data_IF_750010801590
#
_entry.id   IF_750010801590
#
_cell.length_a   1.000
_cell.length_b   1.000
_cell.length_c   1.000
_cell.angle_alpha   90.00
_cell.angle_beta   90.00
_cell.angle_gamma   90.00
#
_symmetry.space_group_name_H-M   'P 1'
#
loop_
_entity.id
_entity.type
_entity.pdbx_description
1 polymer ?
#
# COMPACT_ATOMS: atom_id res chain seq x y z
N UNK A 1 21.19 5.87 -11.17
CA UNK A 1 20.31 4.49 -11.29
C UNK A 1 18.89 4.29 -11.09
N UNK A 2 18.35 3.81 -11.88
CA UNK A 2 16.85 3.88 -11.59
C UNK A 2 16.91 2.85 -10.58
N UNK A 3 15.89 3.42 -9.34
CA UNK A 3 15.64 2.60 -8.06
C UNK A 3 15.00 2.89 -7.36
N UNK A 4 13.54 2.33 -7.79
CA UNK A 4 12.34 2.37 -7.55
C UNK A 4 11.90 2.23 -6.36
N UNK A 5 12.72 1.48 -5.07
CA UNK A 5 12.51 1.23 -3.57
C UNK A 5 13.19 2.74 -3.17
N UNK A 6 13.99 3.46 -4.13
CA UNK A 6 14.15 4.43 -3.40
C UNK A 6 14.05 5.82 -4.09
N UNK A 7 13.09 5.76 -4.58
CA UNK A 7 11.44 6.82 -5.03
C UNK A 7 12.87 7.71 -6.55
N UNK A 8 13.51 6.84 -7.10
CA UNK A 8 14.43 7.40 -8.18
C UNK A 8 14.08 6.26 -9.51
N UNK A 9 13.53 7.59 -10.79
CA UNK A 9 13.13 7.06 -11.69
C UNK A 9 13.95 6.76 -12.64
N UNK A 10 13.21 6.16 -14.13
CA UNK A 10 14.33 6.01 -14.99
C UNK A 10 15.35 7.41 -15.31
N UNK A 11 14.55 7.92 -15.76
CA UNK A 11 15.02 9.69 -16.06
C UNK A 11 16.30 10.52 -15.13
N UNK A 12 16.45 9.78 -13.91
CA UNK A 12 17.48 10.25 -12.79
C UNK A 12 16.32 10.66 -11.80
N UNK A 13 15.21 11.30 -12.36
CA UNK A 13 14.46 12.49 -11.66
C UNK A 13 13.88 11.62 -9.86
N UNK A 14 13.75 12.20 -9.06
CA UNK A 14 13.07 12.01 -7.77
C UNK A 14 11.51 11.56 -7.69
N UNK A 15 11.04 10.88 -7.10
CA UNK A 15 9.66 10.94 -6.82
C UNK A 15 9.58 11.54 -5.30
N UNK A 16 9.38 12.85 -5.33
CA UNK A 16 9.17 13.81 -4.05
C UNK A 16 7.91 13.87 -3.39
N UNK A 17 6.64 13.39 -4.71
CA UNK A 17 5.10 14.18 -4.98
C UNK A 17 4.57 13.08 -5.37
N UNK A 18 3.28 12.75 -5.25
CA UNK A 18 2.34 11.91 -5.73
C UNK A 18 1.04 12.78 -6.63
N UNK A 19 1.39 13.52 -7.61
CA UNK A 19 0.45 14.42 -8.44
C UNK A 19 -0.62 14.41 -8.49
N UNK A 20 -1.42 13.05 -8.04
CA UNK A 20 -2.55 12.91 -8.21
C UNK A 20 -3.61 13.16 -6.73
N UNK A 21 -2.33 13.23 -5.87
CA UNK A 21 -2.68 14.27 -4.36
C UNK A 21 -1.96 14.96 -3.87
N UNK A 22 -0.73 15.23 -4.10
CA UNK A 22 0.07 16.29 -4.04
C UNK A 22 -0.32 17.67 -4.85
N UNK A 23 -1.52 18.40 -4.96
CA UNK A 23 -1.26 19.77 -5.58
C UNK A 23 -0.30 20.81 -5.07
N UNK A 24 0.49 20.54 -6.08
CA UNK A 24 1.99 21.42 -5.46
C UNK A 24 2.03 22.51 -6.17
N UNK A 25 1.84 23.86 -5.80
CA UNK A 25 1.73 25.26 -6.26
C UNK A 25 2.60 26.05 -5.04
N UNK A 26 4.15 26.26 -5.93
CA UNK A 26 4.92 27.19 -5.30
C UNK A 26 4.62 28.62 -5.77
N UNK A 27 3.34 29.30 -5.63
CA UNK A 27 3.00 30.64 -5.40
C UNK A 27 3.44 31.37 -4.58
N UNK A 28 4.10 31.41 -3.08
CA UNK A 28 4.53 31.86 -2.48
C UNK A 28 5.71 31.48 -1.71
N UNK A 29 6.53 32.38 -0.68
CA UNK A 29 8.02 31.67 0.11
C UNK A 29 7.95 30.74 1.07
N UNK A 30 6.23 30.45 1.15
CA UNK A 30 6.23 29.73 2.87
C UNK A 30 5.82 28.27 1.80
N UNK A 31 5.00 28.32 0.51
CA UNK A 31 5.31 27.11 -0.42
C UNK A 31 6.71 26.64 -0.69
N UNK A 32 7.29 27.82 -1.06
CA UNK A 32 8.80 27.06 -1.68
C UNK A 32 9.97 26.37 -0.36
N UNK A 33 9.17 27.46 0.66
CA UNK A 33 10.39 26.75 1.75
C UNK A 33 9.84 25.39 2.35
N UNK A 34 8.34 24.81 2.03
CA UNK A 34 7.62 23.59 2.32
C UNK A 34 8.13 22.15 1.59
N UNK A 35 8.09 23.00 0.36
CA UNK A 35 9.16 22.02 -0.85
C UNK A 35 10.55 21.80 -0.62
N UNK A 36 11.51 23.17 -0.01
CA UNK A 36 12.71 22.67 0.01
C UNK A 36 13.34 21.85 1.62
N UNK A 37 12.08 21.85 2.44
CA UNK A 37 11.68 21.30 3.35
C UNK A 37 11.60 19.36 3.28
N UNK A 38 10.99 19.07 2.23
CA UNK A 38 10.39 17.89 1.59
C UNK A 38 11.95 17.37 0.64
N UNK A 39 12.49 18.52 0.31
CA UNK A 39 13.46 17.77 -0.75
C UNK A 39 14.64 17.49 0.52
N UNK A 40 15.23 18.23 1.39
CA UNK A 40 16.42 17.98 2.46
C UNK A 40 15.97 16.21 3.24
N UNK A 41 14.20 16.88 3.39
CA UNK A 41 13.89 15.34 4.14
C UNK A 41 14.42 14.27 3.36
N UNK A 42 13.66 14.00 2.08
CA UNK A 42 13.89 12.94 0.86
C UNK A 42 15.34 12.79 1.29
N UNK A 43 16.45 13.93 0.90
CA UNK A 43 17.94 13.21 0.71
C UNK A 43 18.55 12.72 2.13
N UNK A 44 17.82 13.08 2.99
CA UNK A 44 17.92 12.57 4.58
C UNK A 44 17.82 11.14 4.17
N UNK A 45 16.70 10.90 3.72
CA UNK A 45 16.00 9.36 4.01
C UNK A 45 16.93 8.45 2.93
N UNK A 46 17.68 9.33 1.72
CA UNK A 46 18.42 8.70 0.25
C UNK A 46 19.67 8.03 1.67
N UNK A 47 20.18 9.19 1.95
CA UNK A 47 21.22 8.74 3.13
C UNK A 47 20.95 7.52 3.94
N UNK A 48 20.13 7.62 4.69
CA UNK A 48 19.70 6.57 5.47
C UNK A 48 19.21 5.13 4.45
N UNK A 49 18.81 5.43 3.78
CA UNK A 49 18.51 4.28 2.79
C UNK A 49 19.38 3.52 2.48
N UNK A 50 20.96 4.49 1.70
CA UNK A 50 22.16 3.55 1.36
C UNK A 50 23.17 2.96 2.63
N UNK A 51 22.71 3.43 3.95
CA UNK A 51 23.60 2.92 4.65
C UNK A 51 22.62 1.60 5.49
N UNK A 52 21.44 1.56 5.59
CA UNK A 52 20.47 0.56 6.00
C UNK A 52 20.16 -0.81 4.91
N UNK A 53 20.35 -0.18 3.25
CA UNK A 53 19.96 -0.88 2.09
C UNK A 53 18.39 -1.19 2.23
N UNK A 54 17.46 -0.59 2.95
CA UNK A 54 15.98 -0.23 2.98
C UNK A 54 15.56 1.04 2.88
N UNK A 55 14.56 1.16 2.31
CA UNK A 55 13.69 2.35 2.75
C UNK A 55 13.40 2.81 4.03
N UNK A 56 13.75 3.69 4.88
CA UNK A 56 13.52 3.81 6.20
C UNK A 56 12.26 4.42 6.59
N UNK A 57 10.81 4.56 5.44
CA UNK A 57 10.03 5.67 5.63
C UNK A 57 8.77 4.28 5.70
N UNK A 58 8.32 4.13 6.94
CA UNK A 58 7.14 3.05 6.67
C UNK A 58 5.88 4.05 6.68
N UNK A 59 5.35 4.96 5.87
CA UNK A 59 4.99 5.55 5.69
C UNK A 59 4.81 5.54 3.55
N UNK A 60 6.41 5.23 3.46
CA UNK A 60 6.13 5.24 1.61
C UNK A 60 5.41 4.87 1.00
N UNK A 61 4.44 5.71 -0.10
CA UNK A 61 3.45 5.42 -0.73
C UNK A 61 3.93 3.87 -1.42
N UNK A 62 2.82 2.94 -1.94
CA UNK A 62 3.13 1.79 -2.78
C UNK A 62 3.49 2.11 -3.88
N UNK A 63 4.40 1.02 -4.51
CA UNK A 63 5.20 1.44 -5.79
C UNK A 63 3.66 1.62 -6.84
N UNK A 64 3.76 2.45 -8.20
CA UNK A 64 3.08 2.83 -8.70
C UNK A 64 1.57 3.17 -8.88
N UNK A 65 1.09 3.99 -9.98
CA UNK A 65 -0.31 5.04 -9.27
C UNK A 65 -1.36 4.39 -8.69
N UNK A 66 -1.36 3.33 -9.73
CA UNK A 66 -2.71 2.67 -9.40
C UNK A 66 -2.86 1.43 -7.88
N UNK A 67 -1.56 1.46 -7.45
CA UNK A 67 -1.34 1.10 -5.93
C UNK A 67 -1.31 2.11 -4.82
N UNK A 68 -0.71 3.38 -4.89
CA UNK A 68 -1.02 3.95 -4.50
C UNK A 68 -2.30 4.52 -4.12
N UNK A 69 -3.06 4.78 -5.22
CA UNK A 69 -4.47 4.74 -4.85
C UNK A 69 -5.11 4.14 -4.17
N UNK A 70 -5.40 3.34 -4.20
CA UNK A 70 -5.62 1.75 -3.71
C UNK A 70 -5.07 1.81 -2.35
N UNK A 71 -3.83 2.07 -1.84
CA UNK A 71 -3.62 2.41 -0.27
C UNK A 71 -4.39 3.26 0.17
N UNK A 72 -4.55 4.94 -0.44
CA UNK A 72 -5.36 5.59 -0.23
C UNK A 72 -6.25 5.62 0.79
N UNK A 73 -7.31 4.82 -0.41
CA UNK A 73 -8.53 4.18 -0.01
C UNK A 73 -8.58 3.41 0.84
N UNK A 74 -7.65 2.61 1.04
CA UNK A 74 -7.42 1.47 2.46
C UNK A 74 -7.33 2.67 3.95
N UNK A 75 -6.38 3.60 3.84
CA UNK A 75 -6.17 4.64 4.85
C UNK A 75 -7.19 5.32 5.02
N UNK A 76 -8.43 5.86 4.31
CA UNK A 76 -9.61 6.38 4.33
C UNK A 76 -10.81 5.89 5.15
N UNK A 77 -10.52 4.04 4.84
CA UNK A 77 -11.08 3.15 5.24
C UNK A 77 -10.83 3.22 6.82
N UNK A 78 -9.69 2.82 6.94
CA UNK A 78 -9.24 2.94 8.37
C UNK A 78 -9.36 4.03 9.25
N UNK A 79 -9.70 5.14 9.24
CA UNK A 79 -9.61 6.30 9.53
C UNK A 79 -11.43 6.13 9.79
N UNK A 80 -12.07 5.67 8.99
CA UNK A 80 -13.06 5.66 8.92
C UNK A 80 -13.86 4.59 10.10
N UNK A 81 -13.07 3.70 10.40
CA UNK A 81 -13.36 2.34 11.25
C UNK A 81 -12.90 3.21 12.63
N UNK A 82 -11.96 3.90 12.62
CA UNK A 82 -11.09 4.59 13.53
C UNK A 82 -9.99 3.67 14.36
N UNK A 83 -9.19 3.98 15.59
CA UNK A 83 -8.79 3.13 16.21
C UNK A 83 -8.92 1.77 16.68
N UNK A 84 -8.61 0.71 16.29
CA UNK A 84 -6.67 0.83 15.97
C UNK A 84 -6.22 0.88 14.45
N UNK A 85 -7.27 0.86 13.56
CA UNK A 85 -6.61 0.64 12.19
C UNK A 85 -6.01 1.75 11.59
N UNK A 86 -5.99 2.66 11.63
CA UNK A 86 -5.01 3.58 11.58
C UNK A 86 -3.31 3.30 11.55
N UNK A 87 -3.19 3.19 13.02
CA UNK A 87 -1.99 2.67 13.53
C UNK A 87 -1.64 1.27 12.87
N UNK A 88 -2.45 0.54 12.82
CA UNK A 88 -2.19 -0.99 12.10
C UNK A 88 -1.95 -1.09 11.20
N UNK A 89 -2.01 0.02 10.19
CA UNK A 89 -1.33 0.38 8.86
C UNK A 89 -0.03 0.79 8.37
N UNK A 90 -0.34 1.75 9.32
CA UNK A 90 1.55 2.83 9.56
C UNK A 90 2.44 1.47 10.10
N UNK A 91 2.22 0.71 11.39
CA UNK A 91 2.52 -0.17 11.41
C UNK A 91 2.89 -1.18 10.78
N UNK A 92 2.59 -1.15 9.79
CA UNK A 92 2.54 -2.77 8.68
C UNK A 92 2.08 -4.03 9.24
N UNK A 93 0.96 -4.14 10.58
CA UNK A 93 0.29 -4.95 10.82
C UNK A 93 -0.87 -5.43 10.59
N UNK A 94 -1.07 -4.98 9.52
CA UNK A 94 -2.17 -5.52 8.74
C UNK A 94 -1.73 -6.06 7.15
N UNK A 95 -2.07 -6.99 7.11
CA UNK A 95 -1.51 -8.02 6.41
C UNK A 95 -2.89 -8.63 5.73
N UNK A 96 -3.40 -9.77 4.30
CA UNK A 96 -4.18 -9.63 3.27
C UNK A 96 -3.85 -10.73 2.37
N UNK A 97 -4.79 -12.10 2.58
CA UNK A 97 -4.61 -13.57 1.80
C UNK A 97 -5.97 -13.47 1.53
N UNK A 98 -5.69 -14.31 -0.08
CA UNK A 98 -6.92 -14.60 -0.90
C UNK A 98 -7.00 -15.78 -0.34
N UNK A 99 -8.27 -16.87 0.12
CA UNK A 99 -8.98 -18.03 -0.17
C UNK A 99 -10.08 -18.35 -0.52
N UNK A 100 -10.14 -19.79 -0.65
CA UNK A 100 -11.42 -20.39 -1.20
C UNK A 100 -11.34 -20.19 -2.42
N UNK A 101 -12.17 -21.03 -3.52
CA UNK A 101 -12.61 -21.18 -4.58
C UNK A 101 -13.94 -21.79 -4.40
N UNK A 102 -15.43 -22.01 -3.50
CA UNK A 102 -16.31 -21.96 -3.28
C UNK A 102 -17.24 -21.45 -3.96
N UNK A 103 -18.52 -21.88 -3.75
CA UNK A 103 -20.25 -21.61 -4.84
C UNK A 103 -19.96 -19.56 -4.45
N UNK A 104 -19.79 -18.99 -3.49
CA UNK A 104 -19.25 -17.95 -2.86
C UNK A 104 -17.99 -16.88 -3.86
N UNK A 105 -17.07 -17.74 -4.39
CA UNK A 105 -15.88 -17.31 -5.09
C UNK A 105 -14.95 -17.61 -3.64
N UNK A 106 -14.25 -16.52 -4.05
CA UNK A 106 -12.55 -16.65 -3.35
C UNK A 106 -13.36 -15.02 -2.39
N UNK A 107 -12.42 -15.03 -1.02
CA UNK A 107 -12.40 -14.45 -0.31
C UNK A 107 -10.99 -13.54 0.54
N UNK A 108 -10.98 -12.36 0.44
CA UNK A 108 -10.28 -11.82 0.92
C UNK A 108 -10.06 -11.96 2.65
N UNK A 109 -8.77 -12.36 3.15
CA UNK A 109 -8.39 -12.27 4.70
C UNK A 109 -7.61 -11.28 5.12
N UNK A 110 -8.36 -10.92 5.95
CA UNK A 110 -7.61 -9.79 6.89
C UNK A 110 -6.85 -10.30 7.70
N UNK A 111 -5.67 -9.98 7.82
CA UNK A 111 -4.85 -10.50 8.94
C UNK A 111 -3.90 -9.56 10.08
N UNK A 112 -4.36 -9.93 11.65
CA UNK A 112 -3.61 -8.55 12.44
C UNK A 112 -2.44 -9.51 13.00
N UNK A 113 -1.29 -9.00 12.70
CA UNK A 113 -0.06 -9.67 13.04
C UNK A 113 0.09 -10.89 13.19
N UNK A 114 -0.12 -11.26 11.63
CA UNK A 114 -0.60 -12.89 11.14
C UNK A 114 -1.58 -13.43 11.93
N UNK A 115 -2.57 -13.07 12.63
CA UNK A 115 -3.74 -13.73 13.16
C UNK A 115 -4.96 -13.42 12.58
N UNK A 116 -5.87 -14.13 11.72
CA UNK A 116 -6.93 -13.93 11.22
C UNK A 116 -8.35 -12.60 11.49
N UNK A 117 -7.99 -11.70 11.81
CA UNK A 117 -8.96 -10.67 11.85
C UNK A 117 -10.69 -10.61 11.39
N UNK A 118 -10.67 -10.95 10.04
CA UNK A 118 -12.44 -10.80 9.21
C UNK A 118 -12.00 -11.45 8.01
N UNK A 119 -13.16 -11.24 7.26
CA UNK A 119 -12.67 -11.76 6.32
C UNK A 119 -14.22 -11.52 5.18
N UNK A 120 -13.82 -10.75 4.08
CA UNK A 120 -14.51 -10.53 2.79
C UNK A 120 -14.76 -11.20 1.49
N UNK A 121 -16.21 -11.42 0.96
CA UNK A 121 -15.89 -12.28 -0.11
C UNK A 121 -15.62 -11.26 -1.44
N UNK A 122 -14.67 -11.15 -1.98
CA UNK A 122 -14.65 -10.48 -3.48
C UNK A 122 -15.68 -10.35 -4.13
N UNK A 123 -16.99 -11.07 -4.56
CA UNK A 123 -17.27 -11.10 -5.33
C UNK A 123 -18.53 -10.12 -4.88
N UNK A 124 -19.03 -10.13 -3.77
CA UNK A 124 -20.27 -9.18 -2.92
C UNK A 124 -20.11 -8.08 -2.47
N UNK A 125 -18.12 -8.39 -2.20
CA UNK A 125 -17.98 -7.09 -0.71
C UNK A 125 -18.51 -7.19 0.55
N UNK A 126 -18.60 -8.60 0.94
CA UNK A 126 -20.04 -8.42 1.72
C UNK A 126 -18.65 -9.21 3.37
N UNK A 127 -19.32 -8.96 3.95
CA UNK A 127 -17.82 -9.34 5.41
C UNK A 127 -18.56 -10.64 5.34
N UNK A 128 -17.70 -12.05 5.24
CA UNK A 128 -17.97 -13.09 5.59
C UNK A 128 -18.49 -13.69 7.21
N UNK A 129 -20.17 -14.29 6.72
CA UNK A 129 -20.48 -14.83 8.24
C UNK A 129 -19.50 -15.40 9.27
N UNK A 130 -19.09 -14.56 10.10
CA UNK A 130 -18.47 -15.47 11.41
C UNK A 130 -19.01 -14.63 12.69
N UNK A 131 -18.74 -15.42 13.88
CA UNK A 131 -19.49 -14.96 15.29
C UNK A 131 -17.62 -14.34 15.61
N UNK A 132 -17.93 -12.93 15.04
CA UNK A 132 -16.76 -12.13 15.37
C UNK A 132 -17.73 -11.06 16.11
N UNK A 133 -16.78 -10.18 16.96
CA UNK A 133 -16.86 -8.75 17.81
C UNK A 133 -17.22 -7.74 16.18
N UNK A 134 -17.68 -7.20 16.57
CA UNK A 134 -17.44 -5.92 15.53
C UNK A 134 -16.21 -5.18 15.70
N UNK A 135 -15.33 -4.82 14.93
CA UNK A 135 -13.88 -3.88 14.92
C UNK A 135 -14.15 -2.89 15.38
N UNK A 136 -15.61 -2.09 15.89
CA UNK A 136 -15.15 -0.80 15.89
C UNK A 136 -15.30 -0.75 17.28
N UNK A 137 -14.53 0.14 18.12
CA UNK A 137 -14.10 0.32 19.62
C UNK A 137 -14.92 1.35 20.40
N UNK A 138 -15.63 1.95 19.58
CA UNK A 138 -16.82 2.70 20.08
C UNK A 138 -18.00 2.75 21.15
N UNK A 139 -17.41 2.56 22.54
CA UNK A 139 -18.33 2.26 23.80
C UNK A 139 -18.58 1.03 24.58
N UNK A 140 -18.74 1.19 25.51
CA UNK A 140 -19.51 -0.36 26.11
C UNK A 140 -20.65 -0.55 26.18
N UNK A 141 -20.50 -1.87 24.95
CA UNK A 141 -21.50 -2.46 24.70
C UNK A 141 -21.35 -3.66 25.39
N UNK A 142 -22.77 -3.92 26.18
CA UNK A 142 -23.23 -4.65 27.08
C UNK A 142 -22.95 -6.65 26.27
N UNK A 143 -23.18 -6.61 24.47
CA UNK A 143 -22.95 -7.69 23.55
C UNK A 143 -22.58 -6.49 22.52
N UNK A 144 -21.01 -7.67 22.38
CA UNK A 144 -20.39 -6.87 20.64
C UNK A 144 -21.41 -7.38 19.70
N UNK A 145 -21.62 -6.30 18.45
CA UNK A 145 -22.02 -6.36 17.61
C UNK A 145 -21.37 -7.49 17.07
N UNK A 146 -22.02 -8.07 16.22
CA UNK A 146 -21.13 -9.06 15.38
C UNK A 146 -21.25 -8.10 13.81
N UNK A 147 -19.72 -8.29 13.57
CA UNK A 147 -19.47 -7.45 12.21
C UNK A 147 -19.91 -7.07 10.91
N UNK A 148 -20.86 -8.61 10.80
CA UNK A 148 -22.09 -8.48 9.99
C UNK A 148 -22.80 -7.59 9.84
N UNK A 149 -23.39 -7.47 10.91
CA UNK A 149 -24.82 -7.27 11.50
C UNK A 149 -24.52 -5.10 11.79
N UNK A 150 -23.38 -5.32 11.64
CA UNK A 150 -22.72 -3.83 12.11
C UNK A 150 -22.97 -2.27 11.07
N UNK A 151 -23.74 -2.98 10.31
CA UNK A 151 -24.27 -1.74 9.48
C UNK A 151 -23.21 -1.09 8.68
N UNK A 152 -22.31 0.46 8.88
CA UNK A 152 -21.57 1.01 7.94
C UNK A 152 -20.27 0.74 8.10
N UNK A 153 -20.15 -0.52 9.57
CA UNK A 153 -18.84 -0.15 9.95
C UNK A 153 -18.64 -1.94 8.80
N UNK A 154 -19.45 -2.68 8.39
CA UNK A 154 -19.27 -3.70 8.05
C UNK A 154 -18.89 -3.62 6.20
N UNK A 155 -19.64 -2.61 5.63
CA UNK A 155 -19.31 -1.71 4.36
C UNK A 155 -17.89 -1.15 4.48
N UNK A 156 -17.36 -0.75 5.73
CA UNK A 156 -16.16 0.45 5.62
C UNK A 156 -14.75 -0.87 5.59
N UNK A 157 -15.18 -1.52 6.66
CA UNK A 157 -14.14 -3.07 6.88
C UNK A 157 -14.09 -3.76 5.50
N UNK A 158 -15.04 -4.16 5.00
CA UNK A 158 -14.82 -4.51 4.03
C UNK A 158 -14.22 -3.52 2.35
N UNK A 159 -14.45 -2.55 2.28
CA UNK A 159 -13.83 -1.51 1.92
C UNK A 159 -12.10 -1.58 1.86
N UNK A 160 -11.71 -1.54 3.57
CA UNK A 160 -10.17 -1.74 3.90
C UNK A 160 -9.78 -2.75 3.33
N UNK A 161 -10.56 -4.41 3.48
CA UNK A 161 -9.74 -5.89 3.17
C UNK A 161 -9.71 -5.41 1.25
N UNK A 162 -10.85 -5.10 0.51
CA UNK A 162 -10.44 -5.04 -1.17
C UNK A 162 -9.69 -3.71 -1.07
N UNK A 163 -9.51 -2.73 -1.10
CA UNK A 163 -8.18 -1.55 -1.05
C UNK A 163 -7.10 -2.09 -0.77
N UNK A 164 -6.60 -2.85 -0.02
CA UNK A 164 -5.71 -3.41 0.61
C UNK A 164 -5.29 -5.03 -0.45
N UNK A 165 -6.09 -5.49 -0.70
CA UNK A 165 -5.96 -6.43 -1.62
C UNK A 165 -5.73 -5.88 -2.82
N UNK A 166 -6.28 -5.01 -3.75
CA UNK A 166 -6.02 -3.96 -4.88
C UNK A 166 -4.49 -3.63 -4.70
N UNK A 167 -4.20 -3.51 -3.72
CA UNK A 167 -3.21 -2.26 -3.61
C UNK A 167 -1.73 -3.33 -3.83
N UNK A 168 -1.98 -4.48 -2.91
CA UNK A 168 -0.82 -5.66 -3.31
C UNK A 168 -0.94 -6.35 -4.41
N UNK A 169 -2.03 -6.30 -5.34
CA UNK A 169 -1.94 -6.82 -6.80
C UNK A 169 -1.34 -5.91 -7.75
N UNK A 170 -1.55 -4.31 -7.62
CA UNK A 170 -1.38 -3.25 -8.55
C UNK A 170 0.01 -3.42 -8.16
N UNK A 171 0.58 -2.88 -7.12
CA UNK A 171 2.00 -3.20 -6.71
C UNK A 171 2.91 -4.35 -7.42
N UNK A 172 2.39 -5.93 -7.26
CA UNK A 172 2.97 -6.85 -8.25
C UNK A 172 2.70 -6.45 -9.17
N UNK A 173 2.00 -5.58 -10.06
CA UNK A 173 1.41 -5.59 -11.39
C UNK A 173 3.00 -4.34 -11.96
N UNK A 174 2.88 -3.40 -11.16
CA UNK A 174 3.57 -2.72 -11.28
C UNK A 174 5.43 -3.07 -11.30
N UNK A 175 5.67 -4.29 -10.44
CA UNK A 175 7.11 -5.19 -10.35
C UNK A 175 7.30 -5.72 -11.27
N UNK A 176 5.87 -6.76 -12.02
CA UNK A 176 6.06 -7.39 -13.21
C UNK A 176 6.28 -6.55 -14.58
N UNK A 177 5.82 -5.09 -14.13
CA UNK A 177 6.10 -4.70 -15.40
C UNK A 177 7.63 -4.15 -15.78
N UNK A 178 8.28 -4.04 -14.75
CA UNK A 178 9.78 -3.66 -14.38
C UNK A 178 11.23 -5.33 -14.11
N UNK A 179 10.27 -6.30 -14.77
CA UNK A 179 10.92 -7.43 -14.69
C UNK A 179 12.26 -7.51 -15.52
N UNK A 180 13.09 -8.14 -15.48
CA UNK A 180 14.18 -7.66 -16.57
C UNK A 180 15.15 -6.13 -16.16
N UNK A 181 14.52 -5.53 -15.76
CA UNK A 181 15.22 -3.89 -15.28
C UNK A 181 16.33 -4.50 -14.56
N UNK A 182 17.77 -4.06 -14.82
CA UNK A 182 18.99 -3.72 -14.11
C UNK A 182 18.45 -3.46 -12.87
N UNK A 183 18.65 -4.16 -11.68
CA UNK A 183 18.53 -3.80 -10.32
C UNK A 183 19.50 -2.74 -9.86
N UNK A 184 19.42 -2.09 -8.90
CA UNK A 184 20.33 -0.85 -8.51
C UNK A 184 21.77 -1.15 -7.55
N UNK A 185 21.15 -2.87 -6.98
CA UNK A 185 22.06 -3.27 -6.22
C UNK A 185 22.10 -2.56 -4.45
N UNK A 186 21.72 -1.44 -4.59
CA UNK A 186 21.73 -0.91 -3.20
C UNK A 186 20.82 -0.68 -2.56
N UNK A 187 19.85 -1.90 -2.49
CA UNK A 187 18.57 -2.65 -1.50
C UNK A 187 18.68 -4.05 -1.64
N UNK A 188 18.54 -4.03 -0.20
CA UNK A 188 17.87 -5.64 0.20
C UNK A 188 16.56 -6.11 0.00
N UNK A 189 16.66 -7.22 -0.60
CA UNK A 189 15.01 -7.62 -0.84
C UNK A 189 14.65 -6.56 -2.17
N UNK A 190 15.29 -5.77 -3.10
CA UNK A 190 14.59 -5.66 -4.06
C UNK A 190 14.12 -6.18 -5.36
N UNK A 191 12.48 -6.26 -5.60
CA UNK A 191 12.11 -6.92 -6.70
C UNK A 191 12.73 -7.96 -7.68
N UNK A 192 13.62 -6.22 -8.27
CA UNK A 192 14.34 -6.37 -9.22
C UNK A 192 15.33 -7.44 -9.07
N UNK A 193 16.28 -7.62 -8.11
CA UNK A 193 17.49 -8.36 -7.45
C UNK A 193 16.82 -10.08 -8.55
N UNK A 194 15.86 -10.55 -8.28
CA UNK A 194 15.45 -11.87 -8.39
C UNK A 194 15.46 -12.11 -10.20
N UNK A 195 15.43 -11.32 -10.74
CA UNK A 195 15.11 -11.26 -11.68
C UNK A 195 16.58 -11.05 -13.01
N UNK A 196 17.65 -10.83 -12.25
CA UNK A 196 19.35 -10.88 -13.50
C UNK A 196 19.64 -12.02 -13.38
N UNK A 197 18.67 -13.05 -13.47
CA UNK A 197 19.14 -14.57 -13.71
C UNK A 197 18.08 -15.20 -14.67
N UNK A 198 17.18 -14.13 -15.35
CA UNK A 198 15.63 -14.30 -16.74
C UNK A 198 16.20 -13.47 -17.54
N UNK A 199 17.29 -14.11 -18.94
CA UNK A 199 17.08 -13.53 -20.31
C UNK A 199 17.48 -11.93 -20.11
N UNK A 200 18.56 -11.74 -21.42
CA UNK A 200 19.13 -11.33 -22.20
C UNK A 200 18.18 -11.12 -23.60
N UNK A 201 17.26 -11.07 -23.68
CA UNK A 201 16.40 -10.84 -24.46
C UNK A 201 15.78 -9.25 -24.45
N UNK A 202 16.07 -8.44 -25.05
CA UNK A 202 15.83 -7.39 -25.49
C UNK A 202 14.91 -6.46 -25.82
N UNK A 203 13.50 -6.62 -24.79
CA UNK A 203 12.31 -5.83 -25.41
C UNK A 203 12.37 -4.67 -24.83
N UNK A 204 12.12 -3.38 -25.54
CA UNK A 204 11.58 -2.11 -24.58
C UNK A 204 10.62 -1.76 -23.32
N UNK A 205 10.42 -1.73 -22.72
CA UNK A 205 9.38 -1.58 -21.65
C UNK A 205 8.45 -0.87 -21.99
N UNK A 206 7.19 -1.14 -21.94
CA UNK A 206 5.99 -0.19 -22.12
C UNK A 206 6.29 1.47 -21.85
N UNK A 207 5.80 2.30 -22.10
CA UNK A 207 5.64 3.81 -21.64
C UNK A 207 4.75 3.48 -20.95
N UNK A 208 4.61 3.91 -19.48
CA UNK A 208 3.62 3.95 -18.28
C UNK A 208 3.36 5.88 -19.19
N UNK A 209 2.00 6.23 -19.33
CA UNK A 209 1.21 7.12 -19.25
C UNK A 209 1.11 7.58 -18.25
N UNK A 210 1.95 8.98 -17.59
CA UNK A 210 2.09 9.82 -16.28
C UNK A 210 0.56 10.50 -15.83
#
# INVERSE_FOLDING_TARGET
AFCPERHINRDGSFCLYWRAVDDIVIDCPDAARAWWETLVRFLQLQSRAARLRRWPDGQARAHGTSAAVHQLLAEVAAERLGDPFPSYLTDRRLDVIVRGSGAQGPAVQVLCDGRRFFSVWMRSGRVVNQRRPCVCFNGPRRRPAVLKSCGDHAEVAASLALELHRMGEQEKRFWDAFRGSPCCGSMENCPLASGALADASGQPAPELEE
#
